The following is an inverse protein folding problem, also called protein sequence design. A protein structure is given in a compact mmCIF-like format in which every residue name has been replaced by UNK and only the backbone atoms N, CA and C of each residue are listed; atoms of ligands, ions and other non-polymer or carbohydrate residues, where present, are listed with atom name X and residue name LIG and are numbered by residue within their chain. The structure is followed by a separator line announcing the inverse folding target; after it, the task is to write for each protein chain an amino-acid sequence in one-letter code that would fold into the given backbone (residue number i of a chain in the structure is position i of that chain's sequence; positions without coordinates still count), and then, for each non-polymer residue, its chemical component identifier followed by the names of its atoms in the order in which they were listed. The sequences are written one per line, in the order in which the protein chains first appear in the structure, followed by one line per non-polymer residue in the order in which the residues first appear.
data_IF_943897253354
#
_entry.id   IF_943897253354
#
_cell.length_a   1.000
_cell.length_b   1.000
_cell.length_c   1.000
_cell.angle_alpha   90.00
_cell.angle_beta   90.00
_cell.angle_gamma   90.00
#
_symmetry.space_group_name_H-M   'P 1'
#
loop_
_entity.id
_entity.type
_entity.pdbx_description
1 polymer ?
#
# COMPACT_ATOMS: atom_id res chain seq x y z
N UNK A 1 12.20 -29.32 -4.26
CA UNK A 1 11.95 -28.31 -3.55
C UNK A 1 10.94 -27.81 -4.55
N UNK A 2 9.27 -28.28 -4.97
CA UNK A 2 8.67 -27.36 -5.69
C UNK A 2 8.36 -25.60 -5.60
N UNK A 3 8.57 -24.89 -5.64
CA UNK A 3 7.90 -23.62 -5.94
C UNK A 3 6.58 -23.95 -6.02
N UNK A 4 5.71 -23.55 -4.91
CA UNK A 4 4.11 -23.10 -5.22
C UNK A 4 4.28 -22.01 -5.98
N UNK A 5 3.93 -22.21 -7.23
CA UNK A 5 3.32 -20.69 -7.93
C UNK A 5 2.16 -20.82 -7.61
N UNK A 6 1.93 -19.74 -6.24
CA UNK A 6 0.31 -18.88 -6.10
C UNK A 6 -0.51 -18.53 -7.24
N UNK A 7 -1.14 -18.69 -7.91
CA UNK A 7 -1.65 -18.20 -9.30
C UNK A 7 -2.50 -17.41 -8.68
N UNK A 8 -2.27 -15.87 -7.87
CA UNK A 8 -3.10 -15.19 -7.67
C UNK A 8 -4.03 -14.50 -8.51
N UNK A 9 -4.96 -14.56 -8.51
CA UNK A 9 -6.32 -14.44 -9.17
C UNK A 9 -6.22 -13.89 -10.61
N UNK A 10 -6.35 -14.47 -11.44
CA UNK A 10 -6.76 -13.71 -12.99
C UNK A 10 -7.69 -12.59 -12.95
N UNK A 11 -8.28 -12.14 -12.64
CA UNK A 11 -9.41 -11.15 -12.31
C UNK A 11 -8.81 -9.76 -12.31
N UNK A 12 -7.73 -9.50 -11.59
CA UNK A 12 -6.77 -8.28 -11.58
C UNK A 12 -5.97 -7.88 -12.86
N UNK A 13 -6.22 -8.98 -13.65
CA UNK A 13 -5.34 -8.35 -14.80
C UNK A 13 -6.22 -7.37 -16.56
N UNK A 14 -7.38 -7.73 -16.18
CA UNK A 14 -8.18 -6.66 -16.98
C UNK A 14 -7.83 -5.21 -16.77
N UNK A 15 -8.26 -4.98 -15.42
CA UNK A 15 -8.49 -3.17 -15.37
C UNK A 15 -7.34 -2.49 -15.11
N UNK A 16 -6.08 -2.77 -14.96
CA UNK A 16 -5.11 -2.21 -14.51
C UNK A 16 -4.34 -0.89 -15.84
N UNK A 17 -5.33 -0.24 -16.51
CA UNK A 17 -4.76 0.16 -18.16
C UNK A 17 -4.86 1.29 -17.98
N UNK A 18 -4.82 2.13 -16.16
CA UNK A 18 -4.80 3.93 -16.21
C UNK A 18 -4.19 4.30 -15.36
N UNK A 19 -3.78 3.42 -14.51
CA UNK A 19 -3.49 3.87 -12.91
C UNK A 19 -1.62 3.64 -12.99
N UNK A 20 -1.75 4.69 -13.23
CA UNK A 20 0.43 4.38 -12.95
C UNK A 20 0.56 4.77 -10.96
N UNK A 21 0.95 3.28 -10.61
CA UNK A 21 1.36 3.57 -9.45
C UNK A 21 2.26 4.07 -8.85
N UNK A 22 3.23 4.66 -9.52
CA UNK A 22 4.56 5.37 -9.11
C UNK A 22 3.85 6.95 -8.74
N UNK A 23 2.92 7.77 -9.88
CA UNK A 23 1.82 8.65 -9.32
C UNK A 23 1.26 9.18 -8.76
N UNK A 24 0.83 7.21 -7.86
CA UNK A 24 -0.68 7.58 -7.11
C UNK A 24 0.40 7.73 -5.67
N UNK A 25 1.27 7.10 -5.82
CA UNK A 25 2.40 7.24 -4.45
C UNK A 25 2.99 8.47 -4.53
N UNK A 26 3.49 9.01 -5.51
CA UNK A 26 4.00 10.15 -4.85
C UNK A 26 3.16 11.33 -4.43
N UNK A 27 2.09 11.30 -4.89
CA UNK A 27 0.75 12.21 -4.78
C UNK A 27 0.33 11.94 -3.24
N UNK A 28 -0.10 10.72 -3.16
CA UNK A 28 -0.33 10.03 -1.92
C UNK A 28 0.45 10.09 -0.64
N UNK A 29 2.10 10.33 -0.93
CA UNK A 29 2.98 10.67 -0.03
C UNK A 29 2.82 11.78 0.21
N UNK A 30 2.63 13.07 -0.81
CA UNK A 30 2.87 14.19 -0.47
C UNK A 30 1.82 14.76 0.09
N UNK A 31 0.62 13.99 0.46
CA UNK A 31 -0.46 14.54 1.14
C UNK A 31 -0.07 13.87 2.54
N UNK A 32 0.01 13.06 3.26
CA UNK A 32 0.90 12.49 3.91
C UNK A 32 2.05 13.11 5.00
N UNK A 33 2.70 14.39 4.26
CA UNK A 33 3.88 14.47 4.20
C UNK A 33 5.45 13.45 4.70
N UNK A 34 5.03 12.64 4.14
CA UNK A 34 6.28 11.67 3.95
C UNK A 34 6.91 11.53 3.05
N UNK A 35 8.06 11.03 3.41
CA UNK A 35 9.66 10.74 2.69
C UNK A 35 9.47 9.39 2.20
N UNK A 36 9.39 9.34 0.47
CA UNK A 36 9.54 7.98 0.04
C UNK A 36 10.57 7.26 0.41
N UNK A 37 11.63 7.91 0.27
CA UNK A 37 13.03 7.60 0.56
C UNK A 37 12.95 6.69 2.29
N UNK A 38 13.05 7.43 2.82
CA UNK A 38 12.57 7.18 4.48
C UNK A 38 11.66 5.98 4.38
N UNK A 39 10.20 5.81 4.08
CA UNK A 39 10.12 4.61 4.20
C UNK A 39 10.50 3.17 3.55
N UNK A 40 11.38 3.53 2.29
CA UNK A 40 11.67 2.64 1.47
C UNK A 40 12.76 1.64 1.72
N UNK A 41 13.69 2.59 2.50
CA UNK A 41 15.19 2.32 2.60
C UNK A 41 15.20 2.52 4.21
N UNK A 42 14.49 3.24 5.22
CA UNK A 42 15.02 3.11 6.69
C UNK A 42 14.91 1.53 7.34
N UNK A 43 15.86 0.93 7.84
CA UNK A 43 15.60 -0.54 8.96
C UNK A 43 14.89 0.08 10.04
N UNK A 44 15.04 1.37 10.55
CA UNK A 44 13.77 1.55 11.39
C UNK A 44 13.53 2.98 11.41
N UNK A 45 12.12 3.45 11.42
CA UNK A 45 11.45 4.02 11.69
C UNK A 45 10.53 4.20 12.48
N UNK A 46 10.19 5.60 12.87
CA UNK A 46 9.40 5.60 14.09
C UNK A 46 8.19 5.16 13.76
N UNK A 47 7.06 5.33 15.09
CA UNK A 47 5.71 4.59 15.37
C UNK A 47 4.67 5.15 14.12
N UNK A 48 4.81 6.46 13.89
CA UNK A 48 4.24 7.31 13.27
C UNK A 48 4.08 6.85 11.66
N UNK A 49 5.88 7.40 11.42
CA UNK A 49 6.00 6.97 9.60
C UNK A 49 5.62 5.46 9.96
N UNK A 50 5.82 4.63 10.53
CA UNK A 50 5.36 3.12 10.13
C UNK A 50 3.79 3.13 9.88
N UNK A 51 3.00 3.48 10.45
CA UNK A 51 1.71 3.79 10.16
C UNK A 51 1.31 4.23 8.60
N UNK A 52 1.74 5.71 8.47
CA UNK A 52 1.40 6.21 6.75
C UNK A 52 2.00 5.58 6.06
N UNK A 53 3.30 4.52 6.49
CA UNK A 53 3.58 3.50 5.32
C UNK A 53 2.64 2.85 5.28
N UNK A 54 2.79 1.90 5.73
CA UNK A 54 1.35 0.79 6.51
C UNK A 54 0.31 1.34 5.32
N UNK A 55 -0.32 2.47 5.89
CA UNK A 55 -1.84 3.04 5.15
C UNK A 55 -1.02 3.10 3.73
N UNK A 56 0.09 4.08 3.12
CA UNK A 56 0.11 4.14 1.92
C UNK A 56 0.49 2.47 1.24
N UNK A 57 1.09 1.65 1.41
CA UNK A 57 0.93 0.41 1.18
C UNK A 57 -0.43 0.37 0.51
N UNK A 58 -1.35 0.20 1.78
CA UNK A 58 -2.61 -0.41 1.60
C UNK A 58 -3.83 0.66 0.36
N UNK A 59 -2.88 1.55 0.55
CA UNK A 59 -4.49 2.71 -0.37
C UNK A 59 -3.37 2.08 -1.81
N UNK A 60 -2.45 1.83 -1.75
CA UNK A 60 -1.69 1.76 -3.31
C UNK A 60 -2.13 0.26 -4.01
N UNK A 61 -2.11 -0.70 -3.16
CA UNK A 61 -2.47 -1.86 -3.17
C UNK A 61 -3.96 -2.09 -3.97
N UNK A 62 -5.06 -1.36 -3.12
CA UNK A 62 -6.02 -0.77 -3.10
C UNK A 62 -6.90 -0.42 -4.59
N UNK A 63 -6.03 1.13 -4.74
CA UNK A 63 -6.35 2.16 -5.57
C UNK A 63 -5.69 1.59 -6.69
N UNK A 64 -4.56 1.07 -7.18
CA UNK A 64 -3.38 0.29 -8.29
C UNK A 64 -4.34 -1.33 -8.82
N UNK A 65 -4.82 -1.91 -8.16
CA UNK A 65 -4.95 -2.95 -8.25
C UNK A 65 -3.89 -4.27 -8.05
N UNK A 66 -2.39 -3.62 -7.19
CA UNK A 66 -1.43 -4.06 -7.70
C UNK A 66 -1.50 -6.17 -6.77
N UNK A 67 -0.79 -6.88 -7.55
CA UNK A 67 -0.48 -7.93 -6.70
C UNK A 67 0.24 -7.52 -5.81
N UNK A 68 0.37 -8.41 -4.53
CA UNK A 68 1.26 -8.14 -3.16
C UNK A 68 2.68 -8.16 -3.78
N UNK A 69 3.24 -8.91 -4.41
CA UNK A 69 4.53 -9.07 -5.16
C UNK A 69 4.84 -7.47 -5.90
N UNK A 70 3.82 -6.80 -6.53
CA UNK A 70 3.83 -5.85 -7.01
C UNK A 70 4.15 -4.89 -6.35
N UNK A 71 3.06 -4.91 -5.29
CA UNK A 71 3.08 -3.62 -4.27
C UNK A 71 4.99 -3.55 -3.74
N UNK A 72 5.06 -4.83 -3.20
CA UNK A 72 6.49 -5.01 -2.12
C UNK A 72 7.61 -4.50 -3.36
N UNK A 73 7.63 -4.45 -4.26
CA UNK A 73 8.68 -3.66 -5.11
C UNK A 73 8.44 -2.26 -5.10
N UNK A 74 7.23 -2.11 -5.44
CA UNK A 74 7.41 -0.17 -4.91
C UNK A 74 7.79 0.20 -3.62
N UNK A 75 7.57 -0.83 -2.62
CA UNK A 75 7.70 0.04 -1.39
C UNK A 75 9.56 -0.92 -0.61
N UNK A 76 10.54 -1.66 -1.41
CA UNK A 76 11.05 -2.29 -1.09
C UNK A 76 10.78 -3.22 -0.06
N UNK A 77 9.66 -4.32 -0.08
CA UNK A 77 9.28 -5.17 0.95
C UNK A 77 9.17 -6.67 0.55
N UNK A 78 9.35 -7.18 1.12
CA UNK A 78 8.86 -8.61 0.77
C UNK A 78 7.18 -8.69 0.54
N UNK A 79 6.60 -10.06 -0.41
CA UNK A 79 5.70 -10.57 -0.19
C UNK A 79 4.84 -10.92 1.05
N UNK A 80 5.86 -11.27 2.10
CA UNK A 80 4.86 -11.29 3.46
C UNK A 80 4.63 -10.23 4.37
N UNK A 81 5.30 -9.62 3.90
CA UNK A 81 5.64 -7.96 4.64
C UNK A 81 4.06 -7.47 4.17
N UNK A 82 4.10 -6.69 3.13
CA UNK A 82 2.53 -6.45 2.41
C UNK A 82 1.32 -6.92 3.15
N UNK A 83 1.53 -8.85 2.95
CA UNK A 83 0.39 -9.16 3.62
C UNK A 83 0.10 -9.36 4.94
N UNK A 84 0.91 -9.41 6.06
CA UNK A 84 1.12 -8.93 7.07
C UNK A 84 0.20 -7.30 7.52
N UNK A 85 0.78 -6.12 6.30
CA UNK A 85 0.37 -4.74 6.66
C UNK A 85 -1.37 -5.00 6.28
N UNK A 86 -1.86 -5.71 4.72
CA UNK A 86 -3.00 -5.56 4.56
C UNK A 86 -4.35 -6.05 5.57
N UNK A 87 -3.38 -7.28 6.37
CA UNK A 87 -4.23 -7.80 7.32
C UNK A 87 -4.38 -6.68 8.50
N UNK A 88 -3.17 -6.05 8.92
CA UNK A 88 -3.27 -5.51 10.28
C UNK A 88 -4.27 -4.28 9.72
N UNK A 89 -3.79 -3.27 8.60
CA UNK A 89 -4.58 -2.24 8.39
C UNK A 89 -5.90 -2.89 7.94
N UNK A 90 -6.65 -3.94 7.58
CA UNK A 90 -8.03 -3.94 7.46
C UNK A 90 -8.43 -4.27 9.09
N UNK A 91 -8.01 -4.98 9.62
CA UNK A 91 -8.53 -4.72 11.21
C UNK A 91 -8.53 -3.18 12.07
N UNK A 92 -7.59 -2.19 11.63
CA UNK A 92 -7.26 -1.06 12.27
C UNK A 92 -8.35 -0.54 11.41
N UNK A 93 -8.55 -0.53 10.37
CA UNK A 93 -9.69 0.15 9.85
C UNK A 93 -10.93 0.25 10.39
N UNK A 94 -11.43 -0.76 10.71
CA UNK A 94 -12.47 -1.73 11.20
C UNK A 94 -12.96 -0.74 13.06
N UNK A 95 -11.33 -1.02 13.22
CA UNK A 95 -11.72 0.03 14.99
C UNK A 95 -11.32 1.30 15.47
N UNK A 96 -10.37 2.01 14.62
CA UNK A 96 -10.30 3.33 14.54
C UNK A 96 -10.80 3.99 13.27
N UNK A 97 -11.57 4.76 13.98
CA UNK A 97 -11.78 5.70 13.21
C UNK A 97 -11.44 6.69 12.52
N UNK A 98 -10.06 7.26 13.41
CA UNK A 98 -9.13 8.34 12.48
C UNK A 98 -8.80 7.97 11.42
N UNK A 99 -8.19 6.47 11.48
CA UNK A 99 -7.90 6.10 10.72
C UNK A 99 -8.21 6.18 9.34
N UNK A 100 -9.71 5.52 9.31
CA UNK A 100 -10.39 5.02 8.35
C UNK A 100 -10.58 6.52 7.82
N UNK A 101 -11.25 7.71 8.69
CA UNK A 101 -11.35 8.86 8.01
C UNK A 101 -10.13 8.99 7.30
N UNK A 102 -8.96 8.86 7.95
CA UNK A 102 -7.31 9.33 7.17
C UNK A 102 -7.30 8.51 5.43
N UNK A 103 -7.46 7.80 5.11
CA UNK A 103 -7.97 6.91 4.22
C UNK A 103 -9.22 7.13 3.34
N UNK A 104 -9.94 7.29 3.89
CA UNK A 104 -11.14 7.71 3.25
C UNK A 104 -11.12 9.23 2.63
N UNK A 105 -10.02 10.26 2.93
CA UNK A 105 -9.67 11.41 2.89
C UNK A 105 -8.65 11.36 1.77
N UNK A 106 -7.73 10.83 2.02
CA UNK A 106 -6.80 10.13 0.79
C UNK A 106 -7.05 9.70 -0.06
N UNK A 107 -8.09 8.39 -0.27
CA UNK A 107 -8.38 8.21 -1.12
C UNK A 107 -9.29 8.82 -1.97
N UNK A 108 -10.08 10.07 -1.67
CA UNK A 108 -10.86 10.83 -2.51
C UNK A 108 -9.97 11.75 -3.40
N UNK A 109 -8.85 11.95 -2.68
CA UNK A 109 -7.80 12.64 -3.20
C UNK A 109 -7.10 11.94 -3.71
N UNK A 110 -6.52 10.63 -4.24
CA UNK A 110 -6.34 10.27 -5.20
C UNK A 110 -6.85 9.35 -5.88
N UNK A 111 -8.35 9.07 -5.87
CA UNK A 111 -8.85 8.93 -7.09
C UNK A 111 -8.80 9.86 -8.18
N UNK A 112 -8.06 9.49 -9.52
CA UNK A 112 -8.21 9.54 -10.86
C UNK A 112 -9.45 8.83 -11.30
#
# INVERSE_FOLDING_TARGET
MPDHIHKEIPQQRSLGKSVEPEKVLEKAAGILNCDLDDIRHLRRISRSTKDDRDLLVYLIWKTCMLPNKGTGRLFGMTYSAVSHILSSMRTRMQKEYDLRAKYKHIYSLCKM
#
